data_IF_889401523238
#
_entry.id   IF_889401523238
#
_cell.length_a   1.000
_cell.length_b   1.000
_cell.length_c   1.000
_cell.angle_alpha   90.00
_cell.angle_beta   90.00
_cell.angle_gamma   90.00
#
_symmetry.space_group_name_H-M   'P 1'
#
loop_
_entity.id
_entity.type
_entity.pdbx_description
1 polymer ?
#
# COMPACT_ATOMS: atom_id res chain seq x y z
N UNK A 1 4.86 -30.08 -8.66
CA UNK A 1 6.45 -30.06 -8.27
C UNK A 1 6.33 -29.18 -7.24
N UNK A 2 6.85 -29.42 -5.97
CA UNK A 2 6.85 -28.80 -5.01
C UNK A 2 7.82 -27.77 -4.38
N UNK A 3 7.38 -26.56 -4.32
CA UNK A 3 8.79 -25.34 -4.24
C UNK A 3 8.95 -25.15 -3.00
N UNK A 4 10.76 -25.33 -2.79
CA UNK A 4 10.81 -25.18 -1.50
C UNK A 4 10.91 -23.81 -0.99
N UNK A 5 10.53 -23.28 -0.05
CA UNK A 5 10.65 -21.48 0.68
C UNK A 5 11.45 -22.02 1.84
N UNK A 6 12.69 -21.31 1.24
CA UNK A 6 13.76 -21.05 2.20
C UNK A 6 12.93 -19.81 3.26
N UNK A 7 12.95 -19.70 4.80
CA UNK A 7 12.96 -18.98 5.70
C UNK A 7 14.20 -18.57 6.46
N UNK A 8 14.71 -17.78 6.26
CA UNK A 8 15.45 -16.95 7.41
C UNK A 8 14.81 -16.27 7.92
N UNK A 9 15.32 -16.36 9.44
CA UNK A 9 14.66 -15.63 10.64
C UNK A 9 15.30 -13.87 10.81
N UNK A 10 13.94 -12.94 10.22
CA UNK A 10 13.44 -12.25 11.21
C UNK A 10 12.32 -11.78 10.07
N UNK A 11 11.17 -12.29 9.68
CA UNK A 11 10.53 -12.36 8.70
C UNK A 11 9.25 -11.11 8.59
N UNK A 12 9.80 -10.44 7.81
CA UNK A 12 9.20 -9.59 6.46
C UNK A 12 8.78 -10.21 5.67
N UNK A 13 7.75 -10.85 5.22
CA UNK A 13 7.29 -11.57 4.27
C UNK A 13 6.77 -10.88 3.04
N UNK A 14 7.92 -10.82 2.71
CA UNK A 14 7.56 -9.70 1.01
C UNK A 14 6.74 -10.68 -0.12
N UNK A 15 6.20 -10.55 -0.56
CA UNK A 15 5.43 -11.62 -1.77
C UNK A 15 5.34 -10.81 -2.82
N UNK A 16 6.43 -10.60 -3.94
CA UNK A 16 6.10 -10.53 -5.12
C UNK A 16 5.80 -11.97 -6.10
N UNK A 17 4.95 -11.89 -6.65
CA UNK A 17 4.10 -13.02 -7.52
C UNK A 17 3.84 -12.68 -8.71
N UNK A 18 4.35 -12.37 -9.92
CA UNK A 18 3.21 -12.60 -10.78
C UNK A 18 2.37 -14.05 -11.05
N UNK A 19 1.69 -14.02 -10.69
CA UNK A 19 0.55 -14.67 -10.60
C UNK A 19 -0.03 -15.53 -11.85
N UNK A 20 0.13 -17.36 -12.04
CA UNK A 20 0.03 -17.67 -13.33
C UNK A 20 -0.99 -18.64 -12.96
N UNK A 21 -1.68 -18.78 -11.68
CA UNK A 21 -2.83 -19.94 -11.21
C UNK A 21 -3.36 -19.00 -10.03
N UNK A 22 -4.70 -18.73 -10.10
CA UNK A 22 -5.88 -18.20 -9.48
C UNK A 22 -5.78 -19.00 -7.93
N UNK A 23 -5.50 -20.36 -8.67
CA UNK A 23 -6.07 -21.16 -7.21
C UNK A 23 -5.85 -21.30 -5.55
N UNK A 24 -4.72 -20.46 -5.59
CA UNK A 24 -3.36 -20.23 -4.31
C UNK A 24 -3.87 -18.76 -4.56
N UNK A 25 -3.82 -18.07 -4.68
CA UNK A 25 -4.16 -16.81 -4.47
C UNK A 25 -4.75 -16.25 -3.03
N UNK A 26 -6.00 -16.92 -2.69
CA UNK A 26 -6.55 -16.57 -1.43
C UNK A 26 -5.68 -17.62 0.01
N UNK A 27 -5.45 -18.19 -0.12
CA UNK A 27 -4.37 -18.56 0.80
C UNK A 27 -3.57 -17.82 0.87
N UNK A 28 -2.15 -17.40 -0.16
CA UNK A 28 -1.65 -16.28 0.37
C UNK A 28 -1.97 -15.03 0.81
N UNK A 29 -3.00 -14.65 0.11
CA UNK A 29 -3.73 -12.96 1.04
C UNK A 29 -4.23 -13.39 2.28
N UNK A 30 -4.72 -14.81 3.37
CA UNK A 30 -4.84 -14.64 4.61
C UNK A 30 -3.54 -14.90 5.44
N UNK A 31 -2.12 -15.11 4.27
CA UNK A 31 -0.82 -15.13 5.38
C UNK A 31 -0.84 -13.71 5.69
N UNK A 32 0.18 -13.48 6.79
CA UNK A 32 0.83 -12.06 8.38
C UNK A 32 1.57 -11.57 6.45
N UNK A 33 1.32 -10.57 6.14
CA UNK A 33 2.09 -10.11 5.14
C UNK A 33 2.89 -8.73 5.43
N UNK A 34 4.09 -8.48 5.12
CA UNK A 34 4.14 -7.42 5.27
C UNK A 34 4.11 -6.43 4.03
N UNK A 35 4.60 -7.25 2.84
CA UNK A 35 4.04 -6.17 2.03
C UNK A 35 3.36 -7.65 0.58
N UNK A 36 2.83 -7.38 -0.20
CA UNK A 36 2.39 -8.24 -1.36
C UNK A 36 2.04 -7.14 -2.21
N UNK A 37 2.18 -7.96 -3.69
CA UNK A 37 2.53 -6.74 -4.99
C UNK A 37 2.29 -8.24 -5.92
N UNK A 38 1.10 -7.68 -6.46
CA UNK A 38 0.25 -8.39 -7.69
C UNK A 38 0.74 -8.14 -8.89
N UNK A 39 1.34 -8.32 -9.75
CA UNK A 39 2.06 -8.02 -11.05
C UNK A 39 1.04 -9.04 -12.36
N UNK A 40 0.18 -8.08 -12.90
CA UNK A 40 -0.70 -8.63 -13.90
C UNK A 40 0.04 -8.59 -15.37
N UNK A 41 0.21 -9.46 -16.34
CA UNK A 41 0.44 -8.81 -17.30
C UNK A 41 -0.22 -8.61 -18.56
N UNK A 42 -0.43 -7.29 -18.79
CA UNK A 42 -1.95 -6.31 -19.30
C UNK A 42 -2.54 -7.15 -21.07
N UNK A 43 -1.87 -8.21 -21.41
CA UNK A 43 -2.03 -8.73 -22.21
C UNK A 43 -3.20 -10.40 -21.85
N UNK A 44 -2.93 -10.61 -20.51
CA UNK A 44 -3.59 -11.85 -20.30
C UNK A 44 -4.23 -11.28 -19.19
N UNK A 45 -5.90 -11.23 -18.95
CA UNK A 45 -6.77 -11.21 -18.19
C UNK A 45 -6.94 -11.72 -16.84
N UNK A 46 -6.27 -11.97 -15.73
CA UNK A 46 -6.21 -12.63 -14.88
C UNK A 46 -8.02 -12.50 -14.35
N UNK A 47 -8.22 -13.42 -12.97
CA UNK A 47 -9.49 -13.17 -12.39
C UNK A 47 -9.47 -11.60 -11.93
N UNK A 48 -10.75 -10.95 -11.86
CA UNK A 48 -10.94 -10.15 -11.10
C UNK A 48 -10.83 -10.17 -9.84
N UNK A 49 -9.58 -9.19 -9.38
CA UNK A 49 -9.50 -8.87 -7.56
C UNK A 49 -10.79 -8.21 -7.33
N UNK A 50 -11.89 -8.87 -6.85
CA UNK A 50 -12.72 -8.81 -5.80
C UNK A 50 -12.74 -8.31 -4.21
N UNK A 51 -13.68 -7.17 -3.59
CA UNK A 51 -14.24 -7.06 -2.92
C UNK A 51 -13.42 -8.40 -1.59
N UNK A 52 -13.77 -9.10 -1.56
CA UNK A 52 -13.71 -10.50 -0.28
C UNK A 52 -12.12 -10.63 -0.96
N UNK A 53 -11.81 -10.33 -1.93
CA UNK A 53 -10.00 -10.54 -1.91
C UNK A 53 -9.44 -9.66 -1.09
N UNK A 54 -10.07 -8.55 -1.30
CA UNK A 54 -9.33 -7.25 -0.39
C UNK A 54 -9.82 -7.20 0.47
N UNK A 55 -10.72 -7.58 1.32
CA UNK A 55 -11.15 -8.00 2.44
C UNK A 55 -10.54 -8.64 3.40
N UNK A 56 -10.22 -9.75 2.77
CA UNK A 56 -9.15 -10.92 3.48
C UNK A 56 -7.69 -10.67 3.39
N UNK A 57 -7.26 -9.90 2.43
CA UNK A 57 -6.22 -9.70 2.41
C UNK A 57 -5.20 -9.34 3.88
N UNK A 58 -4.41 -9.78 4.33
CA UNK A 58 -3.87 -9.34 5.80
C UNK A 58 -2.37 -8.93 5.49
N UNK A 59 -1.77 -7.85 4.61
CA UNK A 59 -0.90 -7.17 3.89
C UNK A 59 -1.06 -5.65 4.77
N UNK A 60 0.48 -5.61 5.03
CA UNK A 60 0.69 -3.98 6.27
C UNK A 60 0.48 -3.13 4.45
N UNK A 61 1.26 -3.74 3.25
CA UNK A 61 1.49 -2.93 1.65
C UNK A 61 0.66 -4.29 0.70
N UNK A 62 -0.10 -3.21 0.07
CA UNK A 62 -0.76 -3.82 -1.05
C UNK A 62 -0.60 -3.26 -2.43
N UNK A 63 -0.09 -3.57 -3.40
CA UNK A 63 0.60 -3.14 -4.38
C UNK A 63 -0.60 -4.28 -5.56
N UNK A 64 -1.94 -3.38 -6.44
CA UNK A 64 -2.32 -3.75 -7.43
C UNK A 64 -1.92 -3.71 -8.86
N UNK A 65 -0.94 -4.06 -9.74
CA UNK A 65 -0.58 -3.53 -10.77
C UNK A 65 -1.57 -4.29 -12.26
N UNK A 66 -2.33 -3.88 -12.93
CA UNK A 66 -2.77 -4.29 -14.09
C UNK A 66 -3.77 -5.63 -13.96
N UNK A 67 -4.70 -5.50 -12.38
CA UNK A 67 -5.60 -6.28 -12.17
C UNK A 67 -6.48 -5.49 -11.78
N UNK A 68 -7.84 -6.18 -12.84
CA UNK A 68 -9.04 -5.49 -12.61
C UNK A 68 -9.52 -5.78 -11.88
N UNK A 69 -9.80 -4.80 -11.37
CA UNK A 69 -10.61 -4.35 -10.12
C UNK A 69 -11.65 -3.24 -10.10
N UNK A 70 -13.28 -3.45 -9.86
CA UNK A 70 -14.24 -2.43 -9.83
C UNK A 70 -13.94 -1.34 -9.05
N UNK A 71 -14.32 -0.04 -9.52
CA UNK A 71 -14.19 1.10 -8.87
C UNK A 71 -15.14 1.25 -7.58
N UNK A 72 -16.54 0.56 -7.95
CA UNK A 72 -17.46 0.32 -7.18
C UNK A 72 -16.85 -0.64 -5.84
N UNK A 73 -16.36 -1.71 -5.84
CA UNK A 73 -15.96 -2.65 -4.98
C UNK A 73 -14.71 -1.77 -4.19
N UNK A 74 -13.54 -0.90 -4.74
CA UNK A 74 -13.17 -0.13 -3.82
C UNK A 74 -13.70 0.71 -3.17
N UNK A 75 -14.34 1.24 -3.56
CA UNK A 75 -15.56 2.60 -2.75
C UNK A 75 -16.17 1.95 -1.17
N UNK A 76 -16.42 0.90 -1.99
CA UNK A 76 -17.41 -0.64 -0.60
C UNK A 76 -15.80 -0.73 0.51
N UNK A 77 -14.59 -0.89 -0.15
CA UNK A 77 -13.55 -1.20 0.45
C UNK A 77 -13.71 -0.41 1.62
N UNK A 78 -13.15 1.19 1.35
CA UNK A 78 -12.94 2.20 1.75
C UNK A 78 -14.10 3.11 2.89
N UNK A 79 -15.06 2.45 2.67
CA UNK A 79 -16.51 2.29 3.52
C UNK A 79 -16.36 1.49 4.84
N UNK A 80 -15.92 0.20 4.28
CA UNK A 80 -15.74 -0.54 5.11
C UNK A 80 -14.36 -0.50 6.13
N UNK A 81 -13.58 0.15 5.42
CA UNK A 81 -11.90 0.78 6.06
C UNK A 81 -12.88 1.82 7.16
N UNK A 82 -13.61 2.62 6.86
CA UNK A 82 -14.01 3.96 7.84
C UNK A 82 -14.75 3.29 8.70
N UNK A 83 -15.49 2.77 8.85
CA UNK A 83 -16.30 1.76 10.39
C UNK A 83 -14.79 1.05 11.19
N UNK A 84 -13.97 0.48 10.96
CA UNK A 84 -12.75 0.03 11.24
C UNK A 84 -13.25 -1.77 11.05
N UNK A 85 -14.49 -2.09 9.69
CA UNK A 85 -14.77 -3.33 10.04
C UNK A 85 -13.50 -4.21 9.75
N UNK A 86 -12.27 -4.00 9.15
CA UNK A 86 -11.62 -5.10 8.04
C UNK A 86 -9.96 -4.02 8.10
N UNK A 87 -9.10 -5.24 7.64
CA UNK A 87 -7.94 -4.63 7.78
C UNK A 87 -6.94 -3.58 8.41
N UNK A 88 -6.51 -3.41 9.96
CA UNK A 88 -6.52 -2.89 10.27
C UNK A 88 -5.19 -2.65 10.40
N UNK A 89 -3.98 -3.84 9.75
CA UNK A 89 -3.27 -3.52 9.59
C UNK A 89 -2.69 -2.76 8.17
N UNK A 90 -3.57 -2.41 6.97
CA UNK A 90 -3.00 -1.85 6.22
C UNK A 90 -2.52 -0.64 6.48
N UNK A 91 -1.65 -0.69 5.66
CA UNK A 91 -0.89 1.13 5.91
C UNK A 91 -0.84 2.03 4.56
N UNK A 92 -0.76 0.82 3.79
CA UNK A 92 -1.16 1.50 1.82
C UNK A 92 -1.35 0.16 0.70
N UNK A 93 -1.82 1.41 0.21
CA UNK A 93 -2.68 0.27 -1.28
C UNK A 93 -2.28 0.99 -2.09
N UNK A 94 -1.49 -0.17 -3.46
CA UNK A 94 -1.85 1.15 -4.59
C UNK A 94 -2.80 0.08 -5.83
N UNK A 95 -3.53 0.71 -6.22
CA UNK A 95 -4.11 0.18 -7.35
C UNK A 95 -3.50 1.08 -8.98
N UNK A 96 -3.03 0.49 -9.67
CA UNK A 96 -2.92 0.66 -11.17
C UNK A 96 -3.71 -0.21 -12.10
N UNK A 97 -4.37 0.83 -13.12
CA UNK A 97 -5.01 0.26 -13.75
C UNK A 97 -4.55 0.69 -15.13
N UNK A 98 -4.89 0.20 -16.46
CA UNK A 98 -4.65 0.33 -17.62
C UNK A 98 -6.13 0.71 -18.64
N UNK A 99 -7.16 0.13 -18.07
CA UNK A 99 -8.75 0.64 -18.29
C UNK A 99 -8.92 1.60 -19.09
N UNK A 100 -8.09 3.01 -17.98
CA UNK A 100 -9.00 4.54 -18.51
C UNK A 100 -10.19 4.75 -17.73
N UNK A 101 -10.00 5.82 -17.00
CA UNK A 101 -11.14 6.89 -16.72
C UNK A 101 -11.59 5.65 -15.38
N UNK A 102 -10.89 5.79 -13.93
CA UNK A 102 -11.79 5.54 -12.87
C UNK A 102 -12.61 6.84 -12.86
N UNK A 103 -13.76 6.55 -12.30
CA UNK A 103 -14.57 7.88 -11.84
C UNK A 103 -14.37 7.88 -10.63
N UNK A 104 -13.64 8.99 -10.55
CA UNK A 104 -13.18 9.57 -8.89
C UNK A 104 -14.84 10.18 -8.21
N UNK A 105 -15.80 10.30 -8.79
CA UNK A 105 -16.87 10.48 -8.27
C UNK A 105 -17.82 9.29 -7.77
N UNK A 106 -17.44 8.24 -8.41
CA UNK A 106 -18.05 7.01 -7.78
C UNK A 106 -17.45 6.41 -6.64
N UNK A 107 -15.67 6.56 -6.75
CA UNK A 107 -14.77 6.55 -5.79
C UNK A 107 -14.92 6.97 -4.63
N UNK A 108 -15.49 8.32 -4.53
CA UNK A 108 -15.59 9.21 -3.41
C UNK A 108 -17.01 9.31 -2.67
N UNK A 109 -17.44 8.73 -3.64
CA UNK A 109 -19.28 8.64 -2.97
C UNK A 109 -19.50 8.05 -1.66
N UNK A 110 -20.17 9.00 -1.16
CA UNK A 110 -20.33 8.68 0.52
C UNK A 110 -19.27 8.35 1.33
N UNK A 111 -18.31 8.66 1.34
CA UNK A 111 -16.60 8.39 2.33
C UNK A 111 -16.91 10.03 2.78
N UNK A 112 -17.40 11.47 2.40
CA UNK A 112 -17.28 12.99 3.04
C UNK A 112 -16.00 12.67 3.11
N UNK A 113 -14.89 12.94 1.75
CA UNK A 113 -13.55 12.92 1.87
C UNK A 113 -13.42 14.66 1.53
N UNK A 114 -12.19 14.86 2.52
CA UNK A 114 -12.43 16.05 2.24
C UNK A 114 -10.74 16.13 1.37
N UNK A 115 -10.80 17.10 0.12
CA UNK A 115 -10.33 17.56 -0.75
C UNK A 115 -8.83 18.21 0.10
N UNK A 116 -7.36 17.72 -0.36
CA UNK A 116 -6.24 18.25 0.36
C UNK A 116 -6.04 19.39 -0.94
N UNK A 117 -5.17 20.66 -0.44
CA UNK A 117 -4.72 21.49 -0.99
C UNK A 117 -3.54 21.07 -2.22
N UNK A 118 -3.07 21.29 -3.18
CA UNK A 118 -2.36 20.96 -4.02
C UNK A 118 -0.76 21.43 -3.60
N UNK A 119 -0.82 22.61 -3.05
CA UNK A 119 0.23 23.14 -2.38
C UNK A 119 0.81 22.48 -1.28
N UNK A 120 -0.03 21.40 -0.30
CA UNK A 120 0.22 20.67 0.84
C UNK A 120 1.37 19.53 0.56
N UNK A 121 3.07 19.70 1.07
CA UNK A 121 3.84 18.67 0.74
C UNK A 121 3.45 17.98 2.03
N UNK A 122 3.18 16.58 1.33
CA UNK A 122 2.65 15.42 2.16
C UNK A 122 3.93 14.27 2.21
N UNK A 123 4.68 13.67 3.29
CA UNK A 123 5.58 12.91 2.97
C UNK A 123 4.58 11.50 3.80
N UNK A 124 4.55 10.08 2.81
CA UNK A 124 3.77 9.08 2.93
C UNK A 124 5.19 7.59 3.36
N UNK A 125 4.43 7.29 5.33
CA UNK A 125 5.83 6.53 5.84
C UNK A 125 4.67 5.21 5.84
N UNK A 126 5.36 4.29 4.95
CA UNK A 126 5.15 3.14 4.70
C UNK A 126 5.71 1.71 4.82
N UNK A 127 5.72 1.16 6.16
CA UNK A 127 6.72 0.17 6.49
C UNK A 127 8.31 0.68 7.23
N UNK A 128 8.03 1.74 7.26
CA UNK A 128 9.31 2.97 7.81
C UNK A 128 10.33 3.79 6.79
N UNK A 129 9.64 2.78 5.47
CA UNK A 129 10.13 3.49 4.08
C UNK A 129 8.84 4.90 3.52
N UNK A 130 9.82 6.13 2.86
CA UNK A 130 8.89 7.14 2.33
C UNK A 130 8.99 6.09 0.91
N UNK A 131 7.34 6.15 0.66
CA UNK A 131 6.94 5.08 -0.48
C UNK A 131 6.53 6.96 -1.47
N UNK A 132 7.32 6.94 -3.08
CA UNK A 132 7.28 7.98 -3.67
C UNK A 132 6.33 7.68 -4.71
N UNK A 133 5.66 8.38 -4.84
CA UNK A 133 5.30 8.45 -6.27
C UNK A 133 5.86 8.63 -7.51
N UNK A 134 5.71 7.70 -8.72
CA UNK A 134 6.53 7.26 -9.71
C UNK A 134 6.92 8.91 -10.20
N UNK A 135 8.19 9.15 -11.15
CA UNK A 135 8.29 10.01 -11.56
C UNK A 135 7.38 10.72 -12.79
N UNK A 136 7.07 9.78 -13.57
CA UNK A 136 6.76 9.92 -14.85
C UNK A 136 4.66 9.95 -14.71
N UNK A 137 4.23 9.87 -13.29
CA UNK A 137 2.80 10.27 -12.90
C UNK A 137 2.85 11.79 -12.61
N UNK A 138 1.64 12.25 -12.37
CA UNK A 138 1.11 13.34 -11.92
C UNK A 138 0.24 13.50 -11.19
N UNK A 139 0.60 14.33 -9.93
CA UNK A 139 -0.70 14.04 -8.92
C UNK A 139 -1.91 14.78 -9.43
N UNK A 140 -3.23 14.26 -9.83
CA UNK A 140 -4.17 14.77 -10.48
C UNK A 140 -5.05 15.40 -9.37
N UNK A 141 -5.18 14.32 -7.91
CA UNK A 141 -5.98 14.88 -6.54
C UNK A 141 -6.10 14.33 -5.50
N UNK A 142 -5.99 14.40 -4.51
CA UNK A 142 -5.78 14.05 -3.38
C UNK A 142 -7.13 14.62 -2.40
N UNK A 143 -8.07 13.42 -1.53
CA UNK A 143 -8.82 13.13 -0.46
C UNK A 143 -8.63 13.11 0.70
N UNK A 144 -8.92 13.26 1.82
CA UNK A 144 -8.72 12.31 3.16
C UNK A 144 -9.84 12.29 3.25
N UNK A 145 -9.75 11.37 4.30
CA UNK A 145 -11.20 10.13 4.51
C UNK A 145 -10.77 9.85 6.41
N UNK A 146 -11.94 10.13 7.12
CA UNK A 146 -11.67 9.95 8.43
C UNK A 146 -12.52 8.63 9.03
N UNK A 147 -11.67 7.58 9.72
CA UNK A 147 -12.20 6.63 10.47
C UNK A 147 -13.00 6.73 11.45
N UNK A 148 -13.70 5.40 11.81
CA UNK A 148 -14.37 5.83 13.31
C UNK A 148 -13.64 6.16 14.54
N UNK A 149 -12.17 5.49 14.32
CA UNK A 149 -11.31 5.92 15.50
C UNK A 149 -10.54 6.61 15.02
N UNK A 150 -10.63 7.98 14.44
CA UNK A 150 -9.99 9.16 14.32
C UNK A 150 -8.80 8.88 13.08
N UNK A 151 -8.90 8.51 13.22
CA UNK A 151 -7.41 7.73 12.21
C UNK A 151 -8.06 8.08 10.64
N UNK A 152 -6.52 8.81 10.19
CA UNK A 152 -7.21 9.33 9.12
C UNK A 152 -6.02 8.69 7.80
N UNK A 153 -6.59 8.84 6.41
CA UNK A 153 -6.40 7.70 5.45
C UNK A 153 -6.63 9.03 4.18
N UNK A 154 -5.24 9.42 3.45
CA UNK A 154 -5.20 9.88 1.90
C UNK A 154 -5.78 9.27 0.92
N UNK A 155 -6.42 9.50 0.06
CA UNK A 155 -6.57 8.66 -1.11
C UNK A 155 -6.01 9.71 -2.41
N UNK A 156 -5.33 9.06 -3.06
CA UNK A 156 -4.57 10.17 -3.73
C UNK A 156 -4.76 9.77 -5.71
N UNK A 157 -5.11 10.20 -6.37
CA UNK A 157 -4.98 9.59 -7.53
C UNK A 157 -4.37 10.65 -8.71
N UNK A 158 -2.92 9.51 -8.91
CA UNK A 158 -1.84 9.91 -10.45
C UNK A 158 -2.45 9.41 -11.46
N UNK A 159 -2.07 10.60 -12.61
CA UNK A 159 -2.50 10.27 -14.14
C UNK A 159 -1.48 10.12 -14.53
N UNK A 160 -1.41 9.41 -15.81
CA UNK A 160 0.21 9.16 -16.89
C UNK A 160 -0.76 8.78 -17.76
N UNK A 161 0.41 9.31 -19.11
CA UNK A 161 0.15 9.19 -20.42
C UNK A 161 -1.01 7.62 -20.87
N UNK A 162 -1.24 6.64 -20.18
CA UNK A 162 -2.46 5.66 -20.44
C UNK A 162 -2.64 4.82 -19.23
N UNK A 163 -2.27 5.40 -17.58
CA UNK A 163 -2.51 4.48 -16.70
C UNK A 163 -2.73 5.67 -15.44
N UNK A 164 -3.68 5.06 -14.82
CA UNK A 164 -4.34 6.03 -13.48
C UNK A 164 -3.88 5.31 -12.49
N UNK A 165 -3.65 5.79 -11.32
CA UNK A 165 -3.08 5.19 -9.88
C UNK A 165 -3.73 5.35 -9.14
N UNK A 166 -4.09 4.57 -8.30
CA UNK A 166 -5.10 5.24 -6.92
C UNK A 166 -4.54 4.26 -5.88
N UNK A 167 -3.79 5.59 -4.85
CA UNK A 167 -3.16 5.07 -3.87
C UNK A 167 -3.98 6.16 -2.43
N UNK A 168 -3.73 5.06 -1.54
CA UNK A 168 -4.54 4.95 -0.67
C UNK A 168 -3.18 4.43 0.76
N UNK A 169 -2.91 5.68 1.34
CA UNK A 169 -2.53 5.65 2.44
C UNK A 169 -2.81 5.92 4.20
N UNK A 170 -2.79 5.02 4.74
CA UNK A 170 -2.97 5.37 6.41
C UNK A 170 -2.20 6.14 7.07
N UNK A 171 -2.16 6.79 7.99
CA UNK A 171 -2.01 7.93 8.51
C UNK A 171 -1.62 7.39 9.68
N UNK A 172 -0.18 7.29 10.20
CA UNK A 172 -0.15 7.05 11.73
C UNK A 172 -0.89 7.39 12.49
N UNK A 173 -1.50 6.55 13.69
CA UNK A 173 -2.55 7.31 14.18
C UNK A 173 -1.69 8.35 15.24
N UNK A 174 -2.51 9.80 15.95
CA UNK A 174 -2.30 10.45 16.81
C UNK A 174 -1.42 9.98 18.14
N UNK A 175 -0.05 9.45 17.86
CA UNK A 175 0.73 8.89 18.96
C UNK A 175 0.31 9.23 20.56
N UNK A 176 -0.53 9.06 20.90
CA UNK A 176 0.11 8.57 22.10
C UNK A 176 0.59 6.82 22.99
N UNK A 177 0.94 6.41 21.61
CA UNK A 177 1.75 5.27 21.12
C UNK A 177 2.85 5.24 21.56
N UNK A 178 4.00 5.33 22.52
CA UNK A 178 5.36 4.99 22.78
C UNK A 178 6.17 4.32 21.31
N UNK A 179 5.59 3.64 20.71
CA UNK A 179 5.97 2.60 19.46
C UNK A 179 6.51 3.04 18.30
N UNK A 180 6.40 4.41 18.65
CA UNK A 180 7.23 5.30 17.20
C UNK A 180 8.30 5.82 17.33
N UNK A 181 8.27 6.39 18.74
CA UNK A 181 9.90 7.51 19.13
C UNK A 181 10.69 6.32 19.13
N UNK A 182 10.75 4.55 19.53
CA UNK A 182 11.68 4.00 19.52
C UNK A 182 12.33 3.57 17.93
N UNK A 183 11.76 3.77 16.95
CA UNK A 183 11.82 3.96 15.63
C UNK A 183 12.45 5.13 15.16
N UNK A 184 12.32 5.83 15.05
CA UNK A 184 12.98 7.20 14.78
C UNK A 184 14.28 6.95 16.06
N UNK A 185 14.79 6.95 17.25
CA UNK A 185 15.44 6.66 17.69
C UNK A 185 16.57 5.90 16.98
N UNK A 186 15.74 4.78 16.42
CA UNK A 186 16.76 3.76 15.82
C UNK A 186 17.34 3.79 14.44
N UNK A 187 17.01 4.83 13.65
CA UNK A 187 17.36 5.43 12.61
C UNK A 187 18.74 6.52 12.68
N UNK A 188 18.69 7.58 13.38
CA UNK A 188 19.69 8.23 13.73
C UNK A 188 20.50 7.50 14.27
N UNK A 189 20.74 6.27 15.00
CA UNK A 189 21.59 6.05 15.39
C UNK A 189 22.82 5.22 14.53
N UNK A 190 22.24 4.81 13.46
CA UNK A 190 22.82 3.99 12.65
C UNK A 190 23.86 4.71 11.24
N UNK A 191 24.22 6.16 11.45
CA UNK A 191 24.81 7.18 10.33
C UNK A 191 25.41 7.47 11.38
N UNK A 192 25.87 7.31 12.33
CA UNK A 192 27.76 7.17 12.93
C UNK A 192 28.05 6.03 13.60
N UNK A 193 28.72 5.73 13.13
CA UNK A 193 30.11 4.35 12.65
C UNK A 193 30.44 4.13 10.94
N UNK A 194 31.12 5.40 10.84
CA UNK A 194 32.40 4.70 9.94
C UNK A 194 33.22 5.99 9.99
N UNK A 195 34.53 5.62 10.63
CA UNK A 195 35.69 5.94 10.55
C UNK A 195 37.25 5.42 11.08
N UNK A 196 37.81 5.30 10.38
CA UNK A 196 38.81 4.71 10.60
C UNK A 196 39.26 2.86 11.11
N UNK A 197 39.77 2.48 9.88
CA UNK A 197 40.53 1.23 11.26
C UNK A 197 42.02 1.20 10.11
N UNK A 198 43.12 1.89 10.78
CA UNK A 198 44.18 2.01 10.04
C UNK A 198 44.85 0.17 10.17
N UNK A 199 45.56 -0.02 8.88
CA UNK A 199 45.98 -0.73 8.94
C UNK A 199 47.96 -0.59 9.90
N UNK A 200 48.12 -1.70 10.67
CA UNK A 200 50.11 -2.12 10.47
C UNK A 200 49.46 -4.04 11.27
N UNK A 201 50.44 -4.22 10.01
CA UNK A 201 51.93 -4.41 10.97
C UNK A 201 52.88 -5.05 9.65
N UNK A 202 54.28 -4.84 10.25
CA UNK A 202 55.16 -5.83 11.48
C UNK A 202 55.99 -4.16 11.66
#
# INVERSE_FOLDING_TARGET
>A
MAQKFDFGLSSAVNVSHRFQNPNHLREILKWNLDSLVLNQHPYKPFKTFSLNDLLVTNANALELHDVTLYVRDLNRFFKLWMKKMFNPRLEYLHVRTSDGNVNKDILLEGLNAVQVSHETKRTFRVLGNVKQQYSWEKIAAEFDITRADGRTATIRFGESHRMESIYFYVWPGSTNDQSLLVSLFMSESSIASFCSVSFCPA
#
